data_IF_001082037446
#
_entry.id   IF_001082037446
#
_cell.length_a   1.000
_cell.length_b   1.000
_cell.length_c   1.000
_cell.angle_alpha   90.00
_cell.angle_beta   90.00
_cell.angle_gamma   90.00
#
_symmetry.space_group_name_H-M   'P 1'
#
loop_
_entity.id
_entity.type
_entity.pdbx_description
1 polymer ?
#
# COMPACT_ATOMS: atom_id res chain seq x y z
N UNK A 1 -3.87 10.88 15.74
CA UNK A 1 -5.35 9.69 15.18
C UNK A 1 -5.63 8.73 16.11
N UNK A 2 -4.97 7.87 16.33
CA UNK A 2 -5.58 6.73 16.94
C UNK A 2 -6.00 7.26 18.09
N UNK A 3 -5.45 7.79 19.62
CA UNK A 3 -5.54 8.13 20.93
C UNK A 3 -7.23 8.60 20.23
N UNK A 4 -7.27 9.54 19.52
CA UNK A 4 -8.06 11.19 19.64
C UNK A 4 -9.84 10.47 18.58
N UNK A 5 -9.43 10.07 17.42
CA UNK A 5 -9.90 9.62 16.33
C UNK A 5 -10.87 8.67 16.09
N UNK A 6 -9.65 7.39 16.05
CA UNK A 6 -10.04 6.06 15.64
C UNK A 6 -10.94 5.57 16.09
N UNK A 7 -11.36 5.53 17.62
CA UNK A 7 -12.13 4.48 18.26
C UNK A 7 -13.87 5.27 17.83
N UNK A 8 -13.83 6.69 17.31
CA UNK A 8 -14.78 7.16 16.96
C UNK A 8 -15.20 6.77 15.32
N UNK A 9 -14.28 6.28 14.84
CA UNK A 9 -14.80 6.10 13.15
C UNK A 9 -15.55 4.84 13.27
N UNK A 10 -16.68 4.28 12.98
CA UNK A 10 -16.71 3.00 12.14
C UNK A 10 -16.21 2.31 11.43
N UNK A 11 -16.13 1.04 11.81
CA UNK A 11 -15.54 0.03 10.55
C UNK A 11 -15.85 0.26 9.00
N UNK A 12 -16.84 -0.11 8.81
CA UNK A 12 -18.15 -0.08 7.99
C UNK A 12 -19.66 0.79 8.55
N UNK A 13 -19.90 1.55 6.89
CA UNK A 13 -21.10 2.37 7.21
C UNK A 13 -22.05 1.42 5.69
N UNK A 14 -23.23 1.17 5.83
CA UNK A 14 -24.44 1.27 5.22
C UNK A 14 -24.31 2.85 4.37
N UNK A 15 -24.56 3.22 3.22
CA UNK A 15 -24.71 3.64 2.55
C UNK A 15 -25.92 4.70 3.23
N UNK A 16 -27.14 3.95 2.78
CA UNK A 16 -28.47 4.68 3.41
C UNK A 16 -28.57 4.84 4.69
N UNK A 17 -27.43 4.54 5.95
CA UNK A 17 -27.39 5.42 7.30
C UNK A 17 -26.35 6.48 6.78
N UNK A 18 -25.54 6.26 6.17
CA UNK A 18 -24.84 7.58 5.61
C UNK A 18 -25.33 8.69 5.03
N UNK A 19 -26.80 8.16 4.14
CA UNK A 19 -27.39 9.43 3.89
C UNK A 19 -28.37 10.12 4.63
N UNK A 20 -29.40 9.06 6.09
CA UNK A 20 -30.09 9.72 6.78
C UNK A 20 -28.84 10.32 7.32
N UNK A 21 -27.83 10.22 8.06
CA UNK A 21 -27.47 11.40 9.38
C UNK A 21 -26.38 12.62 8.64
N UNK A 22 -26.14 12.18 7.40
CA UNK A 22 -24.70 13.09 6.59
C UNK A 22 -25.31 13.32 5.11
N UNK A 23 -26.50 12.94 4.55
CA UNK A 23 -27.42 13.72 3.24
C UNK A 23 -26.52 13.11 2.12
N UNK A 24 -25.09 13.88 2.31
CA UNK A 24 -24.17 13.85 0.88
C UNK A 24 -22.45 13.77 1.57
N UNK A 25 -21.74 13.25 0.39
CA UNK A 25 -20.00 13.30 0.75
C UNK A 25 -19.34 14.46 -0.06
N UNK A 26 -20.51 15.14 -0.59
CA UNK A 26 -20.15 16.88 -1.62
C UNK A 26 -19.17 16.39 -2.72
N UNK A 27 -18.92 14.74 -2.88
CA UNK A 27 -18.21 14.52 -3.96
C UNK A 27 -18.89 15.25 -5.26
N UNK A 28 -18.61 15.41 -6.34
CA UNK A 28 -19.30 16.14 -7.62
C UNK A 28 -18.76 14.53 -8.48
N UNK A 29 -17.88 13.85 -8.50
CA UNK A 29 -18.11 12.42 -9.52
C UNK A 29 -18.58 11.06 -8.77
N UNK A 30 -18.73 11.18 -7.64
CA UNK A 30 -19.25 9.30 -7.02
C UNK A 30 -21.19 9.88 -6.65
N UNK A 31 -21.11 8.58 -6.35
CA UNK A 31 -22.35 9.15 -5.31
C UNK A 31 -22.51 7.49 -4.70
N UNK A 32 -23.26 7.93 -3.29
CA UNK A 32 -23.69 6.83 -2.36
C UNK A 32 -24.66 5.99 -2.97
N UNK A 33 -24.50 4.71 -3.22
CA UNK A 33 -25.22 3.43 -3.25
C UNK A 33 -26.08 3.41 -2.34
N UNK A 34 -27.26 3.56 -1.96
CA UNK A 34 -27.71 3.33 -0.14
C UNK A 34 -28.22 1.71 0.22
N UNK A 35 -27.39 1.29 -1.12
CA UNK A 35 -27.45 -0.49 -0.46
C UNK A 35 -26.10 -1.10 -0.38
N UNK A 36 -25.36 -0.43 -0.69
CA UNK A 36 -23.93 -0.84 -0.57
C UNK A 36 -23.13 -0.71 0.89
N UNK A 37 -22.46 -1.07 1.68
CA UNK A 37 -21.71 -0.96 2.91
C UNK A 37 -20.07 -0.56 2.58
N UNK A 38 -19.83 0.56 3.03
CA UNK A 38 -18.26 1.08 3.08
C UNK A 38 -17.66 0.85 4.04
N UNK A 39 -16.17 0.31 3.75
CA UNK A 39 -15.23 0.58 4.79
C UNK A 39 -14.85 1.90 5.23
N UNK A 40 -15.60 2.30 5.87
CA UNK A 40 -14.88 3.68 6.42
C UNK A 40 -13.67 4.06 7.36
N UNK A 41 -13.47 2.94 8.36
CA UNK A 41 -11.95 3.17 8.73
C UNK A 41 -10.76 2.75 8.47
N UNK A 42 -11.41 1.78 7.37
CA UNK A 42 -9.61 1.70 6.57
C UNK A 42 -9.38 2.75 5.60
N UNK A 43 -10.45 3.35 5.05
CA UNK A 43 -10.09 4.13 3.88
C UNK A 43 -10.10 5.72 4.80
N UNK A 44 -10.36 5.80 6.10
CA UNK A 44 -9.41 6.68 6.86
C UNK A 44 -8.10 7.00 7.26
N UNK A 45 -7.47 5.96 7.50
CA UNK A 45 -6.59 5.11 8.29
C UNK A 45 -5.62 5.47 7.00
N UNK A 46 -5.71 5.38 5.37
CA UNK A 46 -5.09 4.73 4.47
C UNK A 46 -4.52 6.66 4.24
N UNK A 47 -4.85 6.91 4.03
CA UNK A 47 -4.45 8.46 3.80
C UNK A 47 -3.55 9.51 4.85
N UNK A 48 -4.11 9.31 6.05
CA UNK A 48 -3.10 9.33 7.35
C UNK A 48 -2.08 8.93 7.29
N UNK A 49 -1.75 7.42 7.34
CA UNK A 49 -0.60 6.66 7.24
C UNK A 49 0.01 6.80 6.25
N UNK A 50 -0.66 6.82 4.90
CA UNK A 50 0.08 7.16 3.83
C UNK A 50 0.76 8.09 3.51
N UNK A 51 0.48 9.41 4.36
CA UNK A 51 1.17 10.65 4.61
C UNK A 51 2.56 10.51 5.45
N UNK A 52 2.23 9.80 6.15
CA UNK A 52 3.14 9.62 7.67
C UNK A 52 4.62 8.94 6.48
N UNK A 53 3.79 7.62 5.83
CA UNK A 53 5.20 6.65 5.05
C UNK A 53 5.79 7.46 3.66
N UNK A 54 5.24 8.15 3.06
CA UNK A 54 5.67 9.25 1.94
C UNK A 54 6.88 10.41 2.59
N UNK A 55 6.45 10.77 4.07
CA UNK A 55 7.11 11.64 4.46
C UNK A 55 8.98 10.78 4.61
N UNK A 56 8.36 9.45 5.37
CA UNK A 56 9.56 8.85 5.98
C UNK A 56 10.42 8.38 4.43
N UNK A 57 9.50 7.69 3.41
CA UNK A 57 9.83 7.39 2.34
C UNK A 57 10.94 8.29 1.74
N UNK A 58 10.49 9.92 1.80
CA UNK A 58 11.06 10.89 1.01
C UNK A 58 12.45 10.91 2.25
N UNK A 59 12.43 11.18 3.52
CA UNK A 59 13.84 11.34 4.68
C UNK A 59 14.74 9.90 4.16
N UNK A 60 14.29 9.16 4.30
CA UNK A 60 14.78 7.64 3.81
C UNK A 60 15.45 7.64 2.47
N UNK A 61 14.77 8.14 1.45
CA UNK A 61 16.19 8.71 0.08
C UNK A 61 17.45 9.61 0.01
N UNK A 62 17.05 10.50 1.23
CA UNK A 62 18.45 11.57 1.53
C UNK A 62 19.31 10.67 2.14
N UNK A 63 19.06 9.86 2.75
CA UNK A 63 20.21 9.15 3.65
C UNK A 63 21.50 7.83 2.24
N UNK A 64 22.49 8.25 2.79
CA UNK A 64 23.52 7.03 2.09
C UNK A 64 22.51 5.60 1.52
N UNK A 65 22.88 5.74 0.03
CA UNK A 65 22.80 4.21 -0.35
C UNK A 65 23.66 3.04 0.39
N UNK A 66 22.57 2.11 1.14
CA UNK A 66 22.93 1.45 1.78
C UNK A 66 21.90 -0.32 1.94
N UNK A 67 21.89 -1.29 2.09
CA UNK A 67 20.93 -2.45 2.17
C UNK A 67 20.07 -2.04 2.91
N UNK A 68 20.06 -1.63 4.11
CA UNK A 68 19.38 -1.21 5.53
C UNK A 68 18.68 0.00 4.91
N UNK A 69 18.85 1.32 3.71
CA UNK A 69 17.98 1.70 3.39
C UNK A 69 17.02 1.54 2.62
N UNK A 70 17.74 0.35 1.77
CA UNK A 70 16.84 -0.17 0.51
C UNK A 70 15.88 -0.99 1.01
N UNK A 71 16.17 -1.67 2.48
CA UNK A 71 15.46 -2.67 3.42
C UNK A 71 13.76 -1.60 4.05
N UNK A 72 14.45 -0.65 4.58
CA UNK A 72 13.62 0.41 4.81
C UNK A 72 12.73 0.91 4.65
N UNK A 73 12.77 1.77 2.74
CA UNK A 73 12.41 2.07 1.74
C UNK A 73 10.87 0.81 1.18
N UNK A 74 11.59 -0.19 1.18
CA UNK A 74 10.69 -1.50 0.70
C UNK A 74 9.45 -1.85 1.90
N UNK A 75 10.07 -2.09 2.83
CA UNK A 75 9.04 -2.23 3.87
C UNK A 75 7.88 -1.09 4.09
N UNK A 76 8.28 0.11 3.65
CA UNK A 76 7.28 1.00 3.57
C UNK A 76 6.57 1.14 2.33
N UNK A 77 6.88 0.38 1.21
CA UNK A 77 6.34 -0.22 -0.19
C UNK A 77 5.04 -1.31 0.24
N UNK A 78 5.75 -1.94 1.12
CA UNK A 78 4.96 -2.92 1.76
C UNK A 78 3.76 -2.58 2.30
N UNK A 79 3.93 -2.26 3.58
CA UNK A 79 2.91 -1.26 4.09
C UNK A 79 1.95 -0.74 3.25
N UNK A 80 2.64 0.66 2.69
CA UNK A 80 1.52 0.90 1.74
C UNK A 80 0.39 -0.15 0.53
N UNK A 81 0.77 -1.20 0.16
CA UNK A 81 0.42 -2.18 -0.27
C UNK A 81 -0.76 -2.54 0.40
N UNK A 82 -0.77 -3.60 1.55
CA UNK A 82 -1.47 -3.87 2.67
C UNK A 82 -2.69 -2.58 3.60
N UNK A 83 -1.94 -1.60 3.59
CA UNK A 83 -2.49 -0.05 3.73
C UNK A 83 -4.00 -0.39 2.63
N UNK A 84 -3.66 -0.33 1.24
CA UNK A 84 -4.33 0.00 -0.01
C UNK A 84 -5.30 -1.16 -0.47
N UNK A 85 -5.20 -2.49 -0.02
CA UNK A 85 -5.77 -3.65 -0.01
C UNK A 85 -7.19 -3.75 0.85
N UNK A 86 -6.46 -2.98 1.94
CA UNK A 86 -7.69 -2.59 2.83
C UNK A 86 -8.64 -1.65 3.17
N UNK A 87 -8.57 -0.52 1.74
CA UNK A 87 -9.45 -0.35 1.65
C UNK A 87 -10.38 -0.37 0.44
N UNK A 88 -9.64 -2.06 -0.25
CA UNK A 88 -11.12 -2.95 -0.92
C UNK A 88 -10.30 -2.08 -2.25
N UNK A 89 -9.24 -1.71 -2.60
CA UNK A 89 -9.05 -0.75 -3.79
C UNK A 89 -7.57 -2.23 -4.41
N UNK A 90 -6.99 -3.14 -3.86
CA UNK A 90 -6.73 -4.04 -4.26
C UNK A 90 -6.45 -4.96 -5.34
N UNK A 91 -5.56 -6.21 -5.69
CA UNK A 91 -6.67 -6.72 -6.61
C UNK A 91 -5.76 -8.31 -6.71
N UNK A 92 -6.41 -9.61 -6.88
CA UNK A 92 -5.17 -10.52 -6.45
C UNK A 92 -4.11 -10.77 -8.10
N UNK A 93 -3.79 -10.41 -8.79
CA UNK A 93 -2.49 -10.43 -9.60
C UNK A 93 -1.82 -9.15 -9.09
N UNK A 94 -1.94 -8.19 -8.10
CA UNK A 94 -0.97 -7.06 -8.09
C UNK A 94 -0.47 -7.51 -6.85
N UNK A 95 -1.55 -8.51 -5.62
CA UNK A 95 -0.89 -9.10 -4.55
C UNK A 95 -0.09 -10.10 -4.98
N UNK A 96 -0.69 -10.65 -6.07
CA UNK A 96 0.71 -12.17 -6.41
C UNK A 96 1.98 -11.62 -6.60
N UNK A 97 2.05 -10.32 -7.31
CA UNK A 97 3.15 -9.67 -8.08
C UNK A 97 4.21 -9.36 -6.72
N UNK A 98 3.35 -8.56 -5.43
CA UNK A 98 4.08 -8.06 -4.58
C UNK A 98 4.51 -9.35 -3.54
N UNK A 99 3.79 -10.45 -3.58
CA UNK A 99 3.94 -11.49 -2.61
C UNK A 99 5.34 -12.51 -3.59
N UNK A 100 5.13 -12.43 -4.60
CA UNK A 100 6.66 -12.70 -5.20
C UNK A 100 7.98 -12.09 -5.29
N UNK A 101 7.69 -11.05 -4.98
CA UNK A 101 8.54 -9.93 -5.43
C UNK A 101 9.83 -10.11 -3.14
N UNK A 102 8.48 -10.35 -2.25
CA UNK A 102 8.81 -10.53 -0.94
C UNK A 102 9.24 -12.27 -0.74
N UNK A 103 8.80 -13.36 -1.83
CA UNK A 103 9.18 -14.72 -1.67
C UNK A 103 10.69 -14.40 -1.96
N UNK A 104 11.22 -13.79 -2.95
CA UNK A 104 12.75 -13.58 -3.95
C UNK A 104 13.38 -12.99 -2.98
N UNK A 105 13.07 -11.75 -2.17
CA UNK A 105 13.54 -11.17 -1.50
C UNK A 105 14.29 -11.73 -0.14
N UNK A 106 13.06 -12.84 0.54
CA UNK A 106 13.02 -13.43 1.29
C UNK A 106 13.94 -14.77 1.51
N UNK A 107 14.24 -15.44 0.05
CA UNK A 107 14.87 -16.65 -0.38
C UNK A 107 16.45 -16.52 0.14
N UNK A 108 16.35 -17.93 0.21
CA UNK A 108 17.94 -18.33 0.72
C UNK A 108 19.14 -17.94 -0.11
N UNK A 109 18.85 -17.85 -1.33
CA UNK A 109 20.09 -16.93 -2.55
C UNK A 109 19.93 -15.81 -2.04
N UNK A 110 18.98 -15.13 -2.34
CA UNK A 110 18.56 -13.47 -1.83
C UNK A 110 19.67 -12.88 -0.73
N UNK A 111 19.47 -14.18 0.32
CA UNK A 111 20.28 -13.31 1.58
C UNK A 111 21.65 -13.90 1.48
N UNK A 112 22.24 -14.89 0.91
CA UNK A 112 23.15 -15.18 0.53
C UNK A 112 24.12 -14.32 0.00
N UNK A 113 23.69 -12.78 -1.26
CA UNK A 113 23.94 -12.46 -1.77
C UNK A 113 24.18 -11.20 -1.52
N UNK A 114 23.80 -10.62 -0.31
CA UNK A 114 22.80 -9.71 0.14
C UNK A 114 22.19 -8.89 -0.49
N UNK A 115 20.71 -9.44 -1.12
CA UNK A 115 19.92 -9.34 -1.28
C UNK A 115 19.96 -8.20 -2.47
N UNK A 116 18.95 -8.89 -3.75
CA UNK A 116 18.40 -7.77 -4.93
C UNK A 116 16.84 -6.99 -5.51
N UNK A 117 16.22 -7.44 -4.64
CA UNK A 117 14.84 -6.91 -4.42
C UNK A 117 14.49 -6.63 -3.16
N UNK A 118 14.20 -5.41 -2.73
CA UNK A 118 13.59 -4.77 -1.10
C UNK A 118 12.46 -4.97 -1.13
N UNK A 119 11.46 -4.31 -1.79
CA UNK A 119 9.97 -4.11 -1.69
C UNK A 119 8.98 -4.00 -3.00
N UNK A 120 8.05 -4.06 -2.91
CA UNK A 120 7.11 -3.89 -4.04
C UNK A 120 5.83 -3.06 -3.58
N UNK A 121 4.79 -2.06 -4.13
CA UNK A 121 3.70 -1.90 -3.91
C UNK A 121 2.66 -1.83 -5.43
N UNK A 122 1.28 -1.94 -5.17
CA UNK A 122 0.73 -1.44 -6.38
C UNK A 122 0.96 0.37 -6.84
N UNK A 123 0.78 0.57 -7.75
CA UNK A 123 0.42 2.16 -8.32
C UNK A 123 -0.31 2.45 -9.47
N UNK A 124 -0.65 3.33 -9.21
CA UNK A 124 -1.90 4.07 -10.61
C UNK A 124 -3.02 4.21 -9.54
N UNK A 125 -4.69 3.44 -10.16
CA UNK A 125 -5.99 3.86 -10.28
C UNK A 125 -6.47 2.72 -9.07
N UNK A 126 -5.30 1.39 -8.56
CA UNK A 126 -5.82 0.53 -8.17
C UNK A 126 -6.71 -0.20 -8.64
N UNK A 127 -7.00 -1.29 -8.08
CA UNK A 127 -8.05 -2.36 -8.99
C UNK A 127 -7.17 -3.30 -9.87
N UNK A 128 -6.08 -3.36 -9.69
CA UNK A 128 -5.17 -4.07 -10.90
C UNK A 128 -4.12 -2.92 -11.46
N UNK A 129 -3.48 -3.36 -12.02
CA UNK A 129 -2.88 -2.19 -13.46
C UNK A 129 -1.20 -2.52 -12.81
N UNK A 130 -0.26 -1.87 -12.27
CA UNK A 130 1.18 -2.02 -12.26
C UNK A 130 1.35 -2.05 -10.89
N UNK A 131 2.59 -2.87 -10.45
CA UNK A 131 3.55 -3.03 -9.45
C UNK A 131 4.57 -2.17 -9.59
N UNK A 132 5.14 -1.01 -8.30
CA UNK A 132 6.61 -0.77 -8.44
C UNK A 132 7.40 -1.38 -7.58
N UNK A 133 8.61 -2.08 -8.23
CA UNK A 133 9.16 -2.84 -7.46
C UNK A 133 10.63 -2.23 -7.16
N UNK A 134 11.29 -1.94 -5.69
CA UNK A 134 12.60 -1.52 -5.17
C UNK A 134 13.69 -2.54 -5.66
N UNK A 135 14.69 -2.08 -5.98
CA UNK A 135 15.80 -3.12 -6.53
C UNK A 135 17.09 -2.25 -6.57
N UNK A 136 17.85 -3.09 -6.30
CA UNK A 136 19.61 -2.85 -6.86
C UNK A 136 19.27 -2.86 -8.75
N UNK A 137 20.50 -1.81 -8.67
CA UNK A 137 20.52 -1.62 -10.25
C UNK A 137 21.80 -2.66 -10.27
N UNK A 138 21.37 -4.03 -10.94
CA UNK A 138 22.40 -4.93 -11.58
C UNK A 138 21.25 -5.90 -12.45
N UNK A 139 21.95 -6.81 -13.20
CA UNK A 139 21.15 -7.69 -13.89
C UNK A 139 20.50 -8.13 -13.30
N UNK A 140 20.63 -8.71 -12.43
CA UNK A 140 19.76 -9.93 -11.30
C UNK A 140 19.10 -9.74 -10.83
N UNK A 141 18.54 -8.02 -10.83
CA UNK A 141 17.81 -7.71 -10.15
C UNK A 141 16.36 -7.48 -11.57
N UNK A 142 16.62 -7.92 -13.06
CA UNK A 142 16.17 -7.69 -13.50
C UNK A 142 15.57 -9.02 -14.28
N UNK A 143 16.54 -10.23 -13.92
CA UNK A 143 16.35 -11.42 -14.06
C UNK A 143 15.03 -11.81 -13.19
N UNK A 144 15.22 -11.88 -11.71
CA UNK A 144 14.03 -11.89 -11.12
C UNK A 144 13.16 -11.25 -11.09
N UNK A 145 12.71 -10.03 -11.90
CA UNK A 145 11.50 -9.40 -12.08
C UNK A 145 10.67 -9.97 -13.29
N UNK A 146 11.89 -10.92 -14.25
CA UNK A 146 11.15 -11.15 -15.91
C UNK A 146 11.33 -12.71 -15.85
N UNK A 147 11.37 -13.52 -14.48
CA UNK A 147 10.79 -14.74 -14.71
C UNK A 147 9.82 -14.97 -13.92
#
# INVERSE_FOLDING_TARGET
>A
YEAAYAKKIPETILGETFLEQYINHDDSVTVIDPKRTYGVLASARHPIYENFRVKAFKALLTADVSNEQLLALGELMYQCHYSYDACGLGSDGTDRLVKLVQEMQNSKLSKAENGTLFGAKITGGGSGGSVCVIGKNCVRSSEQILE
#
